data_IF_541790468051
#
_entry.id   IF_541790468051
#
_cell.length_a   1.000
_cell.length_b   1.000
_cell.length_c   1.000
_cell.angle_alpha   90.00
_cell.angle_beta   90.00
_cell.angle_gamma   90.00
#
_symmetry.space_group_name_H-M   'P 1'
#
loop_
_entity.id
_entity.type
_entity.pdbx_description
1 polymer ?
#
# COMPACT_ATOMS: atom_id res chain seq x y z
N UNK A 1 -1.90 21.72 10.75
CA UNK A 1 -2.03 20.43 11.03
C UNK A 1 -0.99 20.08 9.67
N UNK A 2 0.06 20.35 9.82
CA UNK A 2 0.49 20.34 8.41
C UNK A 2 2.07 20.36 8.45
N UNK A 3 2.95 19.72 9.56
CA UNK A 3 4.29 18.97 9.31
C UNK A 3 4.26 17.98 8.82
N UNK A 4 3.31 17.34 8.48
CA UNK A 4 3.60 15.50 8.09
C UNK A 4 3.09 15.54 6.67
N UNK A 5 2.77 16.36 5.88
CA UNK A 5 2.57 16.42 3.95
C UNK A 5 3.57 16.05 3.17
N UNK A 6 5.26 16.39 3.75
CA UNK A 6 5.98 16.26 2.99
C UNK A 6 6.73 15.03 3.35
N UNK A 7 7.10 14.22 4.45
CA UNK A 7 7.02 13.15 4.70
C UNK A 7 6.07 11.67 4.35
N UNK A 8 4.44 12.00 3.90
CA UNK A 8 3.90 11.26 3.61
C UNK A 8 3.92 11.12 2.05
N UNK A 9 4.31 12.30 1.40
CA UNK A 9 4.43 12.45 -0.04
C UNK A 9 6.28 11.59 -0.43
N UNK A 10 6.86 11.82 0.51
CA UNK A 10 8.04 11.08 0.56
C UNK A 10 7.72 9.43 0.35
N UNK A 11 7.10 8.88 1.52
CA UNK A 11 6.62 7.75 1.74
C UNK A 11 6.17 7.22 0.50
N UNK A 12 5.09 8.21 -0.29
CA UNK A 12 4.63 7.50 -1.31
C UNK A 12 5.09 7.34 -2.76
N UNK A 13 6.07 8.28 -2.73
CA UNK A 13 7.18 8.21 -3.84
C UNK A 13 8.24 6.93 -3.69
N UNK A 14 8.53 6.59 -2.66
CA UNK A 14 8.98 5.36 -2.28
C UNK A 14 8.66 4.45 -2.45
N UNK A 15 7.07 3.89 -1.94
CA UNK A 15 6.15 2.63 -2.44
C UNK A 15 6.19 2.92 -4.11
N UNK A 16 5.97 4.17 -4.64
CA UNK A 16 5.86 4.22 -6.14
C UNK A 16 6.99 3.65 -6.70
N UNK A 17 8.62 4.24 -6.41
CA UNK A 17 9.58 3.30 -6.76
C UNK A 17 9.74 2.19 -6.41
N UNK A 18 9.24 1.66 -5.66
CA UNK A 18 9.21 -0.13 -5.08
C UNK A 18 8.29 -1.29 -6.20
N UNK A 19 7.03 -0.64 -6.07
CA UNK A 19 6.32 -0.77 -7.45
C UNK A 19 7.45 -1.06 -8.82
N UNK A 20 7.58 0.22 -9.51
CA UNK A 20 8.49 -0.12 -10.35
C UNK A 20 9.44 -0.69 -10.61
N UNK A 21 9.96 -1.18 -9.75
CA UNK A 21 11.09 -1.61 -9.06
C UNK A 21 10.72 -3.19 -9.24
N UNK A 22 9.61 -3.86 -8.77
CA UNK A 22 9.03 -4.75 -8.61
C UNK A 22 8.96 -5.56 -10.26
N UNK A 23 7.96 -4.30 -11.30
CA UNK A 23 7.63 -4.44 -11.99
C UNK A 23 8.95 -4.85 -12.79
N UNK A 24 9.93 -3.93 -13.05
CA UNK A 24 11.08 -3.81 -13.79
C UNK A 24 11.44 -5.68 -13.66
N UNK A 25 11.70 -6.37 -12.32
CA UNK A 25 12.24 -7.38 -11.94
C UNK A 25 11.72 -8.59 -12.86
N UNK A 26 9.72 -8.45 -12.39
CA UNK A 26 9.06 -9.39 -12.84
C UNK A 26 9.01 -9.49 -14.40
N UNK A 27 9.31 -8.15 -15.18
CA UNK A 27 9.11 -7.70 -16.77
C UNK A 27 7.54 -8.12 -16.88
N UNK A 28 6.29 -7.51 -15.78
CA UNK A 28 5.18 -7.77 -15.70
C UNK A 28 4.86 -7.26 -14.74
N UNK A 29 3.48 -6.06 -14.88
CA UNK A 29 2.37 -5.70 -14.08
C UNK A 29 1.95 -3.98 -14.19
N UNK A 30 0.45 -4.42 -13.84
CA UNK A 30 -0.32 -3.58 -13.98
C UNK A 30 0.18 -1.73 -13.48
N UNK A 31 1.33 -1.19 -13.67
CA UNK A 31 1.20 -0.41 -13.29
C UNK A 31 0.74 0.76 -12.85
N UNK A 32 -0.19 1.40 -13.70
CA UNK A 32 -0.99 2.30 -13.44
C UNK A 32 -2.38 1.69 -12.62
N UNK A 33 -2.86 0.42 -12.79
CA UNK A 33 -3.42 -0.38 -12.02
C UNK A 33 -2.87 -0.12 -10.40
N UNK A 34 -1.92 -0.47 -9.76
CA UNK A 34 -1.64 -0.34 -8.87
C UNK A 34 -1.39 1.09 -8.52
N UNK A 35 -0.79 2.10 -8.94
CA UNK A 35 -0.69 3.60 -8.42
C UNK A 35 -2.13 4.29 -8.35
N UNK A 36 -3.19 3.88 -9.09
CA UNK A 36 -4.53 4.25 -9.10
C UNK A 36 -5.24 4.51 -7.32
N UNK A 37 -4.53 3.03 -7.27
CA UNK A 37 -5.15 2.56 -5.57
C UNK A 37 -4.28 2.91 -4.50
N UNK A 38 -2.81 3.33 -4.69
CA UNK A 38 -1.66 3.70 -4.07
C UNK A 38 -2.46 4.61 -2.90
N UNK A 39 -2.48 5.83 -2.75
CA UNK A 39 -2.92 6.44 -1.82
C UNK A 39 -3.87 6.29 -0.77
N UNK A 40 -5.09 5.37 -1.34
CA UNK A 40 -6.08 4.80 -0.35
C UNK A 40 -5.29 4.01 0.11
N UNK A 41 -4.52 3.30 -0.44
CA UNK A 41 -4.05 2.05 0.59
C UNK A 41 -3.32 2.18 1.61
N UNK A 42 -2.14 3.50 1.12
CA UNK A 42 -2.08 4.24 2.65
C UNK A 42 -2.41 5.09 3.83
N UNK A 43 -3.78 5.16 3.18
CA UNK A 43 -4.73 5.94 4.18
C UNK A 43 -5.54 5.07 5.08
N UNK A 44 -5.39 3.57 4.52
CA UNK A 44 -6.04 2.35 5.29
C UNK A 44 -4.74 1.95 5.80
N UNK A 45 -3.71 1.74 5.68
CA UNK A 45 -2.61 0.99 6.07
C UNK A 45 -1.69 1.55 6.85
N UNK A 46 -1.46 2.81 6.62
CA UNK A 46 -0.56 3.78 7.36
C UNK A 46 -1.04 4.68 8.37
N UNK A 47 -2.26 5.50 7.84
CA UNK A 47 -2.69 6.64 8.47
C UNK A 47 -3.85 6.41 9.16
N UNK A 48 -4.58 5.41 8.82
CA UNK A 48 -5.49 4.86 10.13
C UNK A 48 -5.66 3.48 10.66
N UNK A 49 -4.16 3.05 10.76
CA UNK A 49 -3.87 1.85 11.44
C UNK A 49 -4.66 1.10 12.49
N UNK A 50 -5.54 -0.05 11.97
CA UNK A 50 -5.87 -0.23 13.48
C UNK A 50 -5.25 -1.19 14.21
N UNK A 51 -5.68 -1.15 15.70
CA UNK A 51 -5.07 -1.98 16.10
C UNK A 51 -5.22 -3.34 15.94
N UNK A 52 -3.67 -3.70 15.96
CA UNK A 52 -3.22 -5.59 15.75
C UNK A 52 -4.26 -5.97 16.96
N UNK A 53 -5.82 -6.24 17.01
CA UNK A 53 -6.42 -7.21 17.82
C UNK A 53 -6.15 -8.52 17.46
N UNK A 54 -5.90 -9.67 18.19
CA UNK A 54 -5.91 -10.90 17.86
C UNK A 54 -7.21 -11.49 18.23
N UNK A 55 -8.10 -10.74 18.61
CA UNK A 55 -9.36 -11.43 17.98
C UNK A 55 -9.94 -11.39 16.39
N UNK A 56 -10.09 -12.64 15.86
CA UNK A 56 -10.85 -12.46 14.80
C UNK A 56 -11.79 -11.80 14.50
N UNK A 57 -12.77 -11.72 15.95
CA UNK A 57 -14.08 -11.20 15.48
C UNK A 57 -14.14 -9.58 15.87
N UNK A 58 -13.09 -8.61 15.77
CA UNK A 58 -12.82 -7.36 15.64
C UNK A 58 -11.91 -6.99 14.68
N UNK A 59 -11.53 -7.59 13.82
CA UNK A 59 -10.44 -7.82 13.19
C UNK A 59 -11.10 -7.18 11.52
N UNK A 60 -10.67 -5.99 11.13
CA UNK A 60 -11.07 -5.67 9.57
C UNK A 60 -10.87 -6.12 8.13
N UNK A 61 -11.25 -6.70 7.53
CA UNK A 61 -11.10 -8.14 6.32
C UNK A 61 -11.03 -6.62 5.46
N UNK A 62 -10.01 -6.35 4.32
CA UNK A 62 -9.56 -5.65 3.39
C UNK A 62 -9.68 -6.29 2.28
N UNK A 63 -10.63 -6.77 0.88
CA UNK A 63 -10.14 -7.24 0.18
C UNK A 63 -9.99 -6.32 -0.80
N UNK A 64 -9.18 -6.74 -2.04
CA UNK A 64 -8.59 -6.02 -3.13
C UNK A 64 -9.67 -6.83 -4.05
N UNK A 65 -10.66 -6.70 -4.97
CA UNK A 65 -11.17 -7.27 -6.05
C UNK A 65 -10.50 -6.76 -7.34
N UNK A 66 -9.91 -5.96 -7.44
CA UNK A 66 -9.03 -5.75 -8.55
C UNK A 66 -7.53 -6.30 -8.46
N UNK A 67 -7.43 -7.67 -8.87
CA UNK A 67 -6.52 -8.23 -8.38
C UNK A 67 -5.31 -8.21 -9.21
N UNK A 68 -5.14 -7.06 -10.31
CA UNK A 68 -4.18 -6.64 -11.40
C UNK A 68 -3.61 -5.40 -10.53
N UNK A 69 -4.23 -4.66 -9.55
CA UNK A 69 -3.55 -3.94 -8.34
C UNK A 69 -2.87 -4.54 -7.36
N UNK A 70 -2.60 -5.85 -7.27
CA UNK A 70 -2.12 -6.54 -6.27
C UNK A 70 -0.90 -6.26 -6.02
N UNK A 71 -0.02 -5.45 -6.93
CA UNK A 71 1.47 -5.05 -6.30
C UNK A 71 1.33 -3.92 -5.43
N UNK A 72 0.60 -3.08 -5.68
CA UNK A 72 0.26 -1.82 -4.42
C UNK A 72 -0.19 -2.37 -2.78
N UNK A 73 -0.97 -3.40 -3.15
CA UNK A 73 -1.02 -3.92 -1.87
C UNK A 73 0.43 -4.65 -1.09
N UNK A 74 1.26 -5.50 -1.96
CA UNK A 74 1.90 -5.97 -1.52
C UNK A 74 3.29 -5.20 -1.12
N UNK A 75 3.08 -3.98 -2.02
CA UNK A 75 3.89 -2.62 -1.92
C UNK A 75 3.49 -1.70 -0.30
N UNK A 76 2.49 -1.30 0.10
CA UNK A 76 2.29 -0.95 1.29
C UNK A 76 2.74 -2.27 2.38
N UNK A 77 2.30 -3.22 2.87
CA UNK A 77 2.37 -4.10 3.44
C UNK A 77 3.87 -3.97 4.33
N UNK A 78 3.99 -3.76 5.16
CA UNK A 78 5.19 -3.84 5.99
C UNK A 78 6.31 -5.12 5.78
N UNK A 79 7.33 -4.98 5.35
CA UNK A 79 7.97 -6.35 5.31
C UNK A 79 8.32 -6.77 6.44
N UNK A 80 7.62 -7.80 6.74
CA UNK A 80 7.98 -9.46 8.12
C UNK A 80 9.12 -9.38 7.85
N UNK A 81 10.17 -9.26 8.15
CA UNK A 81 11.62 -9.54 9.57
C UNK A 81 11.15 -9.20 10.72
#
# INVERSE_FOLDING_TARGET
MDSNKDEDTKRLQELRANILKACFYSKEGHIPSAFSILDILYCLYILLPKSSSIDLKDKDFFILSKGHASLALYAIQPDYE
#
